data_IF_666668634600
#
_entry.id   IF_666668634600
#
_cell.length_a   1.000
_cell.length_b   1.000
_cell.length_c   1.000
_cell.angle_alpha   90.00
_cell.angle_beta   90.00
_cell.angle_gamma   90.00
#
_symmetry.space_group_name_H-M   'P 1'
#
loop_
_entity.id
_entity.type
_entity.pdbx_description
1 polymer ?
#
# COMPACT_ATOMS: atom_id res chain seq x y z
N UNK A 1 25.50 -47.00 -15.38
CA UNK A 1 24.38 -46.14 -14.58
C UNK A 1 24.30 -45.68 -12.91
N UNK A 2 24.96 -45.94 -12.78
CA UNK A 2 25.39 -45.05 -11.35
C UNK A 2 25.69 -43.39 -11.29
N UNK A 3 26.53 -43.18 -12.29
CA UNK A 3 27.43 -41.82 -12.31
C UNK A 3 26.35 -40.59 -12.71
N UNK A 4 25.09 -41.07 -13.41
CA UNK A 4 24.28 -39.97 -13.58
C UNK A 4 23.39 -39.79 -12.73
N UNK A 5 23.06 -40.72 -11.20
CA UNK A 5 21.90 -40.41 -10.58
C UNK A 5 22.70 -39.90 -9.46
N UNK A 6 23.82 -39.64 -9.30
CA UNK A 6 24.62 -38.50 -8.31
C UNK A 6 24.50 -37.03 -8.49
N UNK A 7 24.85 -37.31 -9.87
CA UNK A 7 25.02 -35.92 -10.57
C UNK A 7 23.75 -35.09 -10.78
N UNK A 8 22.67 -36.05 -11.36
CA UNK A 8 21.07 -35.09 -10.90
C UNK A 8 21.06 -34.77 -9.72
N UNK A 9 21.18 -35.77 -9.10
CA UNK A 9 20.29 -35.67 -7.16
C UNK A 9 21.20 -34.16 -7.19
N UNK A 10 22.63 -33.69 -6.95
CA UNK A 10 23.35 -33.02 -6.63
C UNK A 10 23.22 -31.30 -7.33
N UNK A 11 22.63 -31.58 -8.90
CA UNK A 11 21.78 -30.34 -9.39
C UNK A 11 20.92 -30.23 -9.48
N UNK A 12 19.78 -31.16 -8.56
CA UNK A 12 18.32 -30.51 -8.19
C UNK A 12 18.16 -30.29 -7.14
N UNK A 13 18.96 -30.27 -6.10
CA UNK A 13 19.18 -30.01 -4.93
C UNK A 13 19.75 -28.43 -5.26
N UNK A 14 20.55 -27.92 -5.81
CA UNK A 14 21.39 -26.94 -5.74
C UNK A 14 20.68 -25.89 -6.34
N UNK A 15 19.98 -26.36 -7.67
CA UNK A 15 18.52 -25.95 -8.10
C UNK A 15 17.66 -25.16 -7.67
N UNK A 16 17.16 -26.35 -6.52
CA UNK A 16 15.58 -26.20 -5.51
C UNK A 16 16.77 -25.11 -4.75
N UNK A 17 17.81 -25.08 -3.74
CA UNK A 17 18.35 -23.92 -2.74
C UNK A 17 18.19 -22.79 -3.52
N UNK A 18 18.68 -22.68 -4.54
CA UNK A 18 18.87 -21.33 -5.28
C UNK A 18 17.48 -20.92 -5.46
N UNK A 19 16.33 -21.56 -6.13
CA UNK A 19 15.20 -21.37 -6.50
C UNK A 19 14.62 -20.64 -4.93
N UNK A 20 14.42 -21.36 -3.80
CA UNK A 20 13.97 -20.85 -2.52
C UNK A 20 15.19 -19.88 -2.14
N UNK A 21 16.22 -19.55 -2.33
CA UNK A 21 17.58 -17.96 -2.34
C UNK A 21 16.31 -16.81 -3.35
N UNK A 22 15.83 -17.08 -4.26
CA UNK A 22 15.34 -16.25 -4.88
C UNK A 22 13.99 -16.10 -4.55
N UNK A 23 12.99 -16.79 -3.65
CA UNK A 23 12.05 -16.70 -2.79
C UNK A 23 12.15 -15.86 -1.65
N UNK A 24 13.31 -16.08 -0.91
CA UNK A 24 14.02 -15.22 0.14
C UNK A 24 13.94 -13.97 -0.53
N UNK A 25 14.47 -13.52 -1.61
CA UNK A 25 14.66 -12.00 -1.70
C UNK A 25 13.25 -11.24 -2.39
N UNK A 26 12.18 -12.14 -2.88
CA UNK A 26 11.24 -11.28 -3.31
C UNK A 26 10.35 -11.14 -1.75
N UNK A 27 10.11 -11.97 -1.04
CA UNK A 27 10.17 -11.87 0.57
C UNK A 27 10.65 -11.05 0.84
N UNK A 28 11.62 -10.41 0.94
CA UNK A 28 12.24 -8.95 1.60
C UNK A 28 11.78 -7.85 0.53
N UNK A 29 11.77 -8.01 -0.91
CA UNK A 29 10.78 -6.58 -1.70
C UNK A 29 9.72 -6.84 -1.36
N UNK A 30 9.31 -7.86 -0.81
CA UNK A 30 7.21 -7.42 -0.53
C UNK A 30 6.95 -6.88 0.69
N UNK A 31 7.75 -7.31 1.38
CA UNK A 31 8.03 -7.07 2.77
C UNK A 31 8.48 -5.51 2.94
N UNK A 32 9.22 -5.04 1.95
CA UNK A 32 9.93 -3.63 2.17
C UNK A 32 8.89 -2.75 0.86
N UNK A 33 8.05 -3.35 0.48
CA UNK A 33 6.85 -2.76 -0.17
C UNK A 33 5.80 -2.53 0.43
N UNK A 34 5.06 -3.55 1.40
CA UNK A 34 4.27 -3.18 2.67
C UNK A 34 4.73 -2.33 3.74
N UNK A 35 5.61 -1.96 4.03
CA UNK A 35 6.48 -1.30 4.87
C UNK A 35 6.61 0.35 4.23
N UNK A 36 7.11 0.23 3.28
CA UNK A 36 6.86 1.49 2.22
C UNK A 36 5.22 2.19 2.11
N UNK A 37 4.37 1.36 2.09
CA UNK A 37 3.31 1.41 1.85
C UNK A 37 2.33 1.96 2.87
N UNK A 38 3.16 1.32 3.84
CA UNK A 38 2.30 1.83 5.50
C UNK A 38 2.90 2.80 5.81
N UNK A 39 4.01 3.23 6.05
CA UNK A 39 5.17 4.32 6.32
C UNK A 39 4.85 5.79 5.89
N UNK A 40 3.89 5.27 4.49
CA UNK A 40 3.75 6.25 3.39
C UNK A 40 4.13 7.92 3.41
N UNK A 41 5.33 8.76 3.01
CA UNK A 41 5.31 10.07 3.42
C UNK A 41 3.97 10.79 2.66
N UNK A 42 3.77 10.79 1.98
CA UNK A 42 2.88 11.24 0.80
C UNK A 42 1.36 11.26 1.67
N UNK A 43 1.29 10.84 2.71
CA UNK A 43 0.60 10.53 3.71
C UNK A 43 -0.94 10.00 3.35
N UNK A 44 -0.78 9.29 1.99
CA UNK A 44 -1.57 9.06 0.84
C UNK A 44 -2.58 7.49 1.70
N UNK A 45 -1.99 6.71 2.67
CA UNK A 45 -1.90 5.82 3.62
C UNK A 45 -2.95 6.31 4.31
N UNK A 46 -3.02 7.46 5.02
CA UNK A 46 -3.51 8.00 6.34
C UNK A 46 -5.19 8.69 5.59
N UNK A 47 -5.20 8.73 4.53
CA UNK A 47 -6.42 8.94 3.38
C UNK A 47 -7.30 8.06 3.06
N UNK A 48 -6.24 6.82 2.79
CA UNK A 48 -7.43 5.78 2.55
C UNK A 48 -7.80 4.95 3.98
N UNK A 49 -6.58 5.00 4.75
CA UNK A 49 -7.27 4.41 6.49
C UNK A 49 -8.67 4.91 6.39
N UNK A 50 -8.41 6.69 6.64
CA UNK A 50 -9.47 7.43 6.88
C UNK A 50 -10.58 7.15 6.54
N UNK A 51 -10.66 6.75 4.85
CA UNK A 51 -12.01 6.16 4.42
C UNK A 51 -13.16 4.95 4.93
N UNK A 52 -12.67 4.39 5.93
CA UNK A 52 -12.92 3.39 7.18
C UNK A 52 -13.18 2.02 5.73
N UNK A 53 -12.11 2.21 5.10
CA UNK A 53 -12.10 0.95 4.00
C UNK A 53 -10.86 -0.48 4.89
N UNK A 54 -11.51 -1.06 5.77
CA UNK A 54 -11.05 -2.13 6.40
C UNK A 54 -10.42 -2.87 5.86
N UNK A 55 -11.05 -3.34 4.68
CA UNK A 55 -9.80 -4.60 3.58
C UNK A 55 -8.30 -3.67 3.13
N UNK A 56 -8.48 -2.54 3.02
CA UNK A 56 -6.99 -2.07 2.46
C UNK A 56 -6.01 -1.72 3.83
N UNK A 57 -6.60 -1.32 4.89
CA UNK A 57 -5.29 -1.55 6.35
C UNK A 57 -5.09 -2.86 6.25
N UNK A 58 -6.34 -3.70 6.36
CA UNK A 58 -5.88 -5.59 6.62
C UNK A 58 -5.47 -5.87 6.03
N UNK A 59 -5.23 -6.08 4.69
CA UNK A 59 -4.87 -6.30 3.36
C UNK A 59 -2.93 -5.77 3.48
N UNK A 60 -2.93 -4.68 3.62
CA UNK A 60 -1.20 -4.29 3.92
C UNK A 60 -0.91 -4.93 5.24
N UNK A 61 -1.31 -5.22 6.26
CA UNK A 61 -1.04 -5.78 6.89
C UNK A 61 -0.94 -7.26 6.69
N UNK A 62 -1.50 -7.75 6.21
CA UNK A 62 -1.45 -9.16 5.69
C UNK A 62 -0.49 -9.35 4.52
N UNK A 63 -0.64 -8.38 3.82
CA UNK A 63 1.14 -8.53 2.88
C UNK A 63 2.37 -8.48 3.82
N UNK A 64 2.43 -7.86 4.95
CA UNK A 64 3.60 -7.45 5.65
C UNK A 64 4.24 -8.77 6.27
N UNK A 65 3.06 -9.42 6.64
CA UNK A 65 3.01 -10.48 7.81
C UNK A 65 3.65 -12.17 6.38
N UNK A 66 3.27 -11.83 5.09
CA UNK A 66 3.64 -12.64 3.77
C UNK A 66 4.71 -12.52 3.32
N UNK A 67 5.13 -11.66 3.75
CA UNK A 67 6.34 -11.24 3.01
C UNK A 67 7.65 -11.50 4.02
N UNK A 68 7.37 -11.42 5.08
CA UNK A 68 8.00 -12.31 6.14
C UNK A 68 8.36 -13.62 6.26
N UNK A 69 6.92 -14.36 6.05
CA UNK A 69 6.94 -16.08 5.69
C UNK A 69 7.53 -16.25 4.76
N UNK A 70 8.11 -15.34 3.69
CA UNK A 70 8.49 -15.85 2.49
C UNK A 70 9.93 -15.51 2.73
N UNK A 71 10.59 -14.80 4.11
CA UNK A 71 11.38 -15.23 4.12
C UNK A 71 11.79 -16.31 4.68
N UNK A 72 11.24 -16.41 6.29
CA UNK A 72 11.43 -17.90 6.64
C UNK A 72 11.38 -19.29 6.53
N UNK A 73 10.08 -18.99 5.95
CA UNK A 73 9.68 -20.71 5.12
C UNK A 73 10.83 -21.39 4.17
N UNK A 74 11.39 -20.26 2.76
CA UNK A 74 12.30 -20.64 2.11
C UNK A 74 13.74 -20.57 2.56
N UNK A 75 14.08 -20.31 3.76
CA UNK A 75 15.15 -20.63 4.57
C UNK A 75 15.11 -21.87 5.00
N UNK A 76 13.99 -21.81 5.87
CA UNK A 76 13.71 -23.67 6.59
C UNK A 76 13.73 -24.87 5.25
N UNK A 77 12.82 -24.27 3.92
CA UNK A 77 13.20 -24.98 2.36
C UNK A 77 14.61 -25.56 2.33
N UNK A 78 15.60 -24.43 2.39
CA UNK A 78 17.18 -24.77 2.20
C UNK A 78 17.47 -25.22 3.29
N UNK A 79 17.06 -25.37 4.44
CA UNK A 79 18.01 -26.45 5.41
C UNK A 79 17.14 -27.42 5.30
N UNK A 80 15.93 -27.49 4.86
CA UNK A 80 15.22 -29.30 4.70
C UNK A 80 16.05 -29.89 3.08
N UNK A 81 16.29 -29.19 2.45
CA UNK A 81 16.93 -29.62 1.31
C UNK A 81 18.28 -29.85 1.78
N UNK A 82 19.03 -29.41 2.18
CA UNK A 82 20.68 -29.95 2.65
C UNK A 82 20.50 -30.64 3.25
N UNK A 83 19.95 -31.21 4.44
CA UNK A 83 19.42 -32.37 5.36
C UNK A 83 18.90 -33.40 4.41
N UNK A 84 18.59 -33.55 3.30
CA UNK A 84 17.83 -34.48 2.33
C UNK A 84 16.64 -35.46 3.35
N UNK A 85 16.01 -34.35 4.27
CA UNK A 85 15.18 -35.20 4.99
C UNK A 85 13.22 -35.16 4.73
N UNK A 86 13.12 -36.11 4.22
CA UNK A 86 11.52 -36.19 4.03
C UNK A 86 10.52 -35.56 4.75
N UNK A 87 10.69 -35.70 6.24
CA UNK A 87 10.00 -34.93 7.03
C UNK A 87 10.05 -33.67 7.45
N UNK A 88 11.23 -32.97 7.26
CA UNK A 88 11.49 -31.65 7.21
C UNK A 88 11.04 -30.67 5.84
N UNK A 89 10.80 -31.77 4.63
CA UNK A 89 10.80 -31.19 3.31
C UNK A 89 9.28 -31.21 3.09
N UNK A 90 8.48 -32.34 3.68
CA UNK A 90 7.17 -32.22 3.95
C UNK A 90 6.38 -31.13 4.82
N UNK A 91 7.17 -30.59 5.82
CA UNK A 91 6.86 -29.66 6.72
C UNK A 91 6.72 -27.94 5.83
N UNK A 92 8.33 -28.15 5.51
CA UNK A 92 8.23 -27.23 4.41
C UNK A 92 7.12 -27.04 3.30
N UNK A 93 6.54 -27.69 2.57
CA UNK A 93 5.52 -28.21 1.56
C UNK A 93 4.30 -27.75 2.28
N UNK A 94 3.74 -27.99 3.26
CA UNK A 94 2.73 -27.64 4.29
C UNK A 94 2.75 -26.11 4.26
N UNK A 95 3.99 -25.86 5.03
CA UNK A 95 4.32 -24.18 5.61
C UNK A 95 3.93 -23.54 4.34
N UNK A 96 4.52 -23.71 3.06
CA UNK A 96 4.96 -22.91 1.86
C UNK A 96 3.37 -22.78 0.88
N UNK A 97 2.52 -23.80 1.13
CA UNK A 97 1.16 -23.72 0.77
C UNK A 97 -0.03 -23.35 1.41
N UNK A 98 0.14 -23.14 2.85
CA UNK A 98 -0.45 -21.47 3.90
C UNK A 98 0.34 -20.51 3.40
N UNK A 99 1.51 -20.05 3.19
CA UNK A 99 2.11 -18.66 2.33
C UNK A 99 1.16 -18.82 1.19
N UNK A 100 1.71 -19.42 0.69
CA UNK A 100 1.33 -19.44 -1.22
C UNK A 100 -0.46 -18.67 -1.11
N UNK A 101 -1.60 -19.51 -0.05
CA UNK A 101 -3.02 -19.13 -0.19
C UNK A 101 -2.84 -17.93 0.57
N UNK A 102 -2.48 -17.29 1.59
CA UNK A 102 -2.34 -15.65 2.20
C UNK A 102 -2.50 -14.77 1.14
N UNK A 103 -0.71 -15.28 -0.02
CA UNK A 103 -0.14 -14.46 -0.69
C UNK A 103 -1.41 -13.83 -2.25
N UNK A 104 -1.96 -15.39 -2.46
CA UNK A 104 -3.33 -15.46 -3.43
C UNK A 104 -4.25 -14.48 -2.79
N UNK A 105 -4.76 -14.75 -1.39
CA UNK A 105 -5.88 -14.05 -0.86
C UNK A 105 -5.49 -12.29 -1.15
N UNK A 106 -3.95 -11.91 -0.80
CA UNK A 106 -3.51 -10.22 -0.30
C UNK A 106 -3.68 -10.01 -2.16
N UNK A 107 -2.78 -10.45 -2.64
CA UNK A 107 -2.70 -10.34 -4.15
C UNK A 107 -3.87 -10.47 -4.89
N UNK A 108 -5.45 -10.73 -4.76
CA UNK A 108 -6.79 -10.90 -5.27
C UNK A 108 -7.32 -9.46 -4.78
N UNK A 109 -7.16 -9.19 -3.63
CA UNK A 109 -7.58 -8.24 -2.42
C UNK A 109 -7.08 -7.12 -3.25
N UNK A 110 -6.08 -7.02 -3.45
CA UNK A 110 -5.31 -5.66 -4.19
C UNK A 110 -5.83 -5.49 -5.76
N UNK A 111 -6.07 -6.51 -6.28
CA UNK A 111 -6.27 -6.62 -7.77
C UNK A 111 -7.81 -6.00 -7.77
N UNK A 112 -8.79 -6.41 -7.29
CA UNK A 112 -10.37 -6.19 -7.19
C UNK A 112 -10.70 -5.44 -6.33
N UNK A 113 -10.34 -4.54 -5.46
CA UNK A 113 -10.54 -3.64 -5.06
C UNK A 113 -10.08 -1.90 -5.29
N UNK A 114 -9.66 -2.02 -6.46
CA UNK A 114 -9.22 -1.15 -7.10
C UNK A 114 -10.39 0.33 -7.28
N UNK A 115 -11.51 -0.29 -7.56
CA UNK A 115 -13.37 0.34 -7.96
C UNK A 115 -13.85 0.96 -6.56
N UNK A 116 -12.95 0.75 -5.29
CA UNK A 116 -13.26 1.45 -4.11
C UNK A 116 -12.68 2.60 -3.62
N UNK A 117 -11.75 3.35 -4.25
CA UNK A 117 -10.96 4.68 -4.55
C UNK A 117 -12.07 5.36 -5.28
N UNK A 118 -13.48 5.79 -4.79
CA UNK A 118 -14.61 6.63 -5.22
C UNK A 118 -13.90 8.14 -5.26
N UNK A 119 -14.19 9.15 -5.57
CA UNK A 119 -13.60 10.23 -5.59
C UNK A 119 -14.95 10.57 -4.43
N UNK A 120 -16.27 10.14 -4.10
CA UNK A 120 -17.08 10.77 -2.96
C UNK A 120 -16.31 9.81 -1.60
N UNK A 121 -15.47 8.73 -1.86
CA UNK A 121 -15.66 8.07 -0.46
C UNK A 121 -14.48 9.11 -0.09
N UNK A 122 -13.38 10.32 -0.56
CA UNK A 122 -12.29 10.72 -0.24
C UNK A 122 -12.73 12.35 -0.32
N UNK A 123 -14.11 12.25 -0.67
CA UNK A 123 -14.70 13.82 -0.55
C UNK A 123 -15.63 14.08 1.05
N UNK A 124 -15.74 12.55 1.37
CA UNK A 124 -17.12 12.60 2.33
C UNK A 124 -15.63 12.52 3.27
N UNK A 125 -14.63 12.09 3.67
CA UNK A 125 -13.56 11.73 4.67
C UNK A 125 -12.76 13.19 4.77
N UNK A 126 -12.31 13.71 3.84
CA UNK A 126 -11.99 15.23 3.35
C UNK A 126 -12.63 16.06 4.57
N UNK A 127 -14.44 16.41 4.13
CA UNK A 127 -14.82 17.42 4.48
C UNK A 127 -15.45 16.90 6.46
N UNK A 128 -15.19 16.12 6.72
CA UNK A 128 -15.55 15.09 8.01
C UNK A 128 -14.10 15.61 8.58
N UNK A 129 -13.07 15.25 8.31
CA UNK A 129 -11.59 15.20 9.29
C UNK A 129 -10.60 16.28 8.93
N UNK A 130 -10.73 16.90 7.88
CA UNK A 130 -9.79 17.86 7.34
C UNK A 130 -9.83 19.22 8.25
N UNK A 131 -9.83 19.70 9.13
CA UNK A 131 -9.35 20.71 10.33
C UNK A 131 -10.68 20.41 11.23
N UNK A 132 -10.73 19.37 11.59
CA UNK A 132 -11.69 19.16 12.57
C UNK A 132 -11.26 19.55 14.11
N UNK A 133 -12.27 20.13 14.72
CA UNK A 133 -11.65 20.44 16.23
C UNK A 133 -11.28 19.19 16.99
N UNK A 134 -10.61 19.17 17.68
CA UNK A 134 -10.26 18.16 18.44
C UNK A 134 -11.34 18.66 19.68
N UNK A 135 -12.24 17.49 20.43
CA UNK A 135 -13.25 17.54 21.70
C UNK A 135 -12.08 18.40 22.79
N UNK A 136 -12.15 19.44 23.50
CA UNK A 136 -11.58 20.12 24.66
C UNK A 136 -11.93 19.18 26.11
N UNK A 137 -12.98 18.29 26.00
CA UNK A 137 -13.31 17.63 26.94
C UNK A 137 -12.54 15.85 27.06
N UNK A 138 -12.23 15.11 28.08
CA UNK A 138 -12.05 13.96 27.94
C UNK A 138 -11.18 13.49 26.27
N UNK A 139 -9.94 12.53 26.67
CA UNK A 139 -9.41 12.14 25.77
C UNK A 139 -10.63 11.44 24.05
N UNK A 140 -10.09 12.76 23.17
CA UNK A 140 -9.99 11.81 21.88
C UNK A 140 -9.50 11.00 21.68
N UNK A 141 -9.71 10.00 21.40
CA UNK A 141 -8.80 8.58 21.41
C UNK A 141 -7.60 8.75 20.61
N UNK A 142 -6.35 8.48 20.88
CA UNK A 142 -5.17 8.64 20.12
C UNK A 142 -5.32 8.86 18.53
N UNK A 143 -5.73 7.85 18.83
CA UNK A 143 -5.88 7.31 17.08
C UNK A 143 -7.40 8.32 16.31
N UNK A 144 -8.10 9.33 16.58
CA UNK A 144 -8.52 10.04 16.29
C UNK A 144 -8.23 11.34 15.62
N UNK A 145 -6.94 11.66 17.08
CA UNK A 145 -6.51 12.85 16.97
C UNK A 145 -5.17 12.41 15.77
N UNK A 146 -4.85 11.76 15.89
CA UNK A 146 -4.00 10.96 14.65
C UNK A 146 -4.30 11.23 13.48
N UNK A 147 -5.42 10.49 13.43
CA UNK A 147 -6.34 10.61 12.16
C UNK A 147 -6.23 12.17 11.43
N UNK A 148 -7.29 12.81 12.35
CA UNK A 148 -7.27 14.67 11.92
C UNK A 148 -6.26 14.65 11.56
N UNK A 149 -5.02 14.79 11.77
CA UNK A 149 -3.96 15.54 11.87
C UNK A 149 -3.21 14.95 10.69
N UNK A 150 -3.46 14.05 10.97
CA UNK A 150 -2.59 13.29 9.58
C UNK A 150 -3.37 13.59 7.73
N UNK A 151 -4.77 13.16 7.70
CA UNK A 151 -5.36 13.73 6.63
C UNK A 151 -5.47 15.11 6.75
N UNK A 152 -5.55 16.41 7.29
CA UNK A 152 -5.33 17.32 7.28
C UNK A 152 -3.44 17.57 6.54
N UNK A 153 -2.97 16.94 6.95
CA UNK A 153 -1.26 16.81 6.99
C UNK A 153 -1.36 16.55 5.48
N UNK A 154 -1.92 15.47 5.08
CA UNK A 154 -1.36 15.34 3.87
C UNK A 154 -1.98 15.62 2.45
N UNK A 155 -3.56 16.36 2.88
CA UNK A 155 -4.21 16.82 2.06
C UNK A 155 -3.62 18.47 1.71
N UNK A 156 -3.27 19.04 3.17
CA UNK A 156 -2.67 20.25 2.73
C UNK A 156 -1.13 19.87 2.05
N UNK A 157 -0.49 18.71 2.38
CA UNK A 157 0.84 18.55 1.31
C UNK A 157 0.55 18.13 -0.40
N UNK A 158 -0.55 17.52 -0.10
CA UNK A 158 -1.21 17.15 -2.05
C UNK A 158 -1.81 18.38 -2.38
N UNK A 159 -2.23 19.65 -1.94
CA UNK A 159 -2.93 20.44 -2.95
C UNK A 159 -1.55 21.31 -2.85
N UNK A 160 -0.84 21.38 -1.78
CA UNK A 160 0.79 22.12 -2.36
C UNK A 160 1.13 21.71 -3.60
N UNK A 161 1.97 19.90 -3.33
CA UNK A 161 2.72 19.89 -4.13
C UNK A 161 2.53 19.38 -5.53
N UNK A 162 1.28 19.24 -5.98
CA UNK A 162 0.37 18.73 -7.34
C UNK A 162 -0.78 19.93 -7.52
N UNK A 163 -0.45 21.32 -6.57
CA UNK A 163 -1.08 22.60 -7.60
C UNK A 163 -2.75 22.38 -7.60
N UNK A 164 -3.32 21.37 -6.61
CA UNK A 164 -4.72 20.71 -6.89
C UNK A 164 -5.18 21.30 -5.70
N UNK A 165 -6.73 21.53 -5.45
CA UNK A 165 -7.73 21.88 -4.39
C UNK A 165 -9.29 20.95 -4.45
N UNK A 166 -9.18 20.49 -3.48
CA UNK A 166 -10.59 20.03 -3.38
C UNK A 166 -9.78 18.23 -4.20
N UNK A 167 -11.76 18.00 -4.07
CA UNK A 167 -11.16 16.39 -4.43
C UNK A 167 -11.50 16.60 -5.89
N UNK A 168 -12.39 17.34 -6.29
CA UNK A 168 -12.87 17.21 -7.43
C UNK A 168 -12.48 18.48 -7.89
N UNK A 169 -12.66 19.76 -7.33
CA UNK A 169 -12.18 21.03 -7.26
C UNK A 169 -12.33 22.02 -6.00
N UNK A 170 -11.90 23.06 -5.98
CA UNK A 170 -12.21 24.40 -4.89
C UNK A 170 -13.64 23.69 -4.48
N UNK A 171 -14.75 24.47 -5.62
CA UNK A 171 -15.98 24.01 -5.20
C UNK A 171 -16.95 22.93 -4.28
N UNK A 172 -15.81 21.96 -3.79
CA UNK A 172 -15.79 21.05 -2.77
C UNK A 172 -16.27 21.69 -1.35
N UNK A 173 -15.54 22.74 -1.13
CA UNK A 173 -15.40 23.84 0.15
C UNK A 173 -16.11 24.68 0.35
N UNK A 174 -17.05 24.94 -0.86
CA UNK A 174 -18.20 25.51 -0.83
C UNK A 174 -19.39 25.27 -1.07
N UNK A 175 -19.70 23.58 -1.57
CA UNK A 175 -20.36 23.29 -2.04
C UNK A 175 -21.32 22.52 -0.69
N UNK A 176 -20.37 22.08 -0.10
CA UNK A 176 -20.41 21.12 1.18
C UNK A 176 -20.18 21.70 2.54
N UNK A 177 -21.46 21.03 3.31
CA UNK A 177 -21.01 21.17 4.74
C UNK A 177 -19.32 20.50 5.31
N UNK A 178 -18.65 21.02 5.84
CA UNK A 178 -17.23 20.81 5.93
C UNK A 178 -17.18 21.41 7.56
N UNK A 179 -15.98 20.32 8.30
CA UNK A 179 -15.91 21.40 9.70
C UNK A 179 -14.57 22.47 9.36
N UNK A 180 -13.92 22.74 8.27
CA UNK A 180 -13.17 23.69 8.05
C UNK A 180 -14.37 24.83 7.49
N UNK A 181 -15.24 25.11 6.90
CA UNK A 181 -16.20 25.81 6.55
C UNK A 181 -17.15 25.93 8.08
N UNK A 182 -17.36 25.56 8.76
CA UNK A 182 -17.80 25.88 10.25
C UNK A 182 -16.89 26.51 10.86
N UNK A 183 -15.65 26.60 10.59
CA UNK A 183 -14.62 27.51 11.66
C UNK A 183 -14.05 28.90 10.44
N UNK A 184 -14.56 28.61 9.44
CA UNK A 184 -13.53 30.18 8.71
C UNK A 184 -15.01 30.39 7.47
N UNK A 185 -15.15 31.65 7.70
CA UNK A 185 -16.49 32.20 6.84
C UNK A 185 -15.90 32.61 5.30
N UNK A 186 -16.73 32.15 4.52
CA UNK A 186 -16.81 32.22 3.33
C UNK A 186 -16.13 33.57 3.06
N UNK A 187 -16.56 34.54 3.25
CA UNK A 187 -15.64 36.08 2.76
C UNK A 187 -14.27 36.20 3.36
N UNK A 188 -14.18 35.40 4.29
CA UNK A 188 -12.41 35.85 4.47
C UNK A 188 -11.49 34.33 4.06
N UNK A 189 -11.86 33.52 3.72
CA UNK A 189 -11.30 32.23 3.24
C UNK A 189 -12.42 31.15 2.62
N UNK A 190 -12.95 30.83 1.52
CA UNK A 190 -13.83 29.97 0.94
C UNK A 190 -13.04 28.59 0.45
N UNK A 191 -11.60 28.68 0.53
CA UNK A 191 -11.27 27.43 0.94
C UNK A 191 -9.79 27.27 1.39
N UNK A 192 -9.19 26.07 1.62
CA UNK A 192 -7.54 26.19 2.36
C UNK A 192 -6.73 27.17 1.93
N UNK A 193 -6.09 27.87 2.27
CA UNK A 193 -4.88 28.60 1.92
C UNK A 193 -3.93 27.60 0.78
N UNK A 194 -3.87 26.28 0.98
CA UNK A 194 -3.16 25.52 0.76
C UNK A 194 -3.24 25.20 -0.89
N UNK A 195 -4.68 25.46 -1.49
CA UNK A 195 -5.53 25.64 -2.79
C UNK A 195 -4.73 26.39 -3.35
N UNK A 196 -4.27 27.78 -3.12
CA UNK A 196 -3.50 28.88 -3.86
C UNK A 196 -1.96 28.76 -4.11
N UNK A 197 -1.69 29.22 -5.51
CA UNK A 197 -0.65 29.01 -6.38
C UNK A 197 0.69 29.71 -5.08
N UNK A 198 1.51 28.75 -4.96
CA UNK A 198 3.00 29.55 -4.65
C UNK A 198 4.09 29.58 -5.47
N UNK A 199 4.38 31.19 -5.60
CA UNK A 199 5.43 31.53 -5.84
C UNK A 199 6.94 30.32 -6.22
N UNK A 200 7.98 30.43 -6.79
CA UNK A 200 9.05 30.31 -6.81
C UNK A 200 9.86 30.20 -5.57
N UNK A 201 9.62 30.90 -4.66
CA UNK A 201 10.42 31.35 -3.31
C UNK A 201 9.58 30.79 -2.48
N UNK A 202 8.25 30.24 -2.76
CA UNK A 202 7.28 29.40 -1.74
C UNK A 202 6.14 30.28 -0.82
N UNK A 203 6.59 31.62 -1.57
CA UNK A 203 5.40 32.30 -1.02
C UNK A 203 3.88 32.75 -2.12
N UNK A 204 3.06 32.83 -1.12
CA UNK A 204 1.81 32.72 -1.92
C UNK A 204 1.84 33.91 -2.77
N UNK A 205 1.11 33.73 -3.92
CA UNK A 205 1.79 34.29 -5.41
C UNK A 205 0.77 35.86 -5.11
N UNK A 206 -0.27 35.37 -4.93
CA UNK A 206 -1.25 36.95 -4.29
C UNK A 206 -2.96 36.50 -3.85
N UNK A 207 -2.60 36.26 -1.92
CA UNK A 207 -3.43 35.76 -0.98
C UNK A 207 -5.14 36.46 -1.75
N UNK A 208 -5.10 37.64 -2.14
CA UNK A 208 -6.23 38.37 -2.51
C UNK A 208 -7.04 37.85 -3.77
N UNK A 209 -6.45 37.80 -4.69
CA UNK A 209 -6.68 37.18 -6.20
C UNK A 209 -7.04 36.02 -6.15
N UNK A 210 -6.30 35.00 -4.83
CA UNK A 210 -6.60 33.56 -4.78
C UNK A 210 -8.22 33.14 -3.71
N UNK A 211 -8.44 34.41 -2.94
CA UNK A 211 -9.75 34.55 -2.21
C UNK A 211 -11.12 34.58 -3.09
N UNK A 212 -10.68 35.74 -4.22
CA UNK A 212 -11.88 35.95 -5.42
C UNK A 212 -11.68 34.83 -6.11
N UNK A 213 -11.33 33.62 -6.54
CA UNK A 213 -10.67 32.50 -7.39
C UNK A 213 -9.90 33.01 -8.60
N UNK A 214 -9.49 34.15 -8.17
CA UNK A 214 -9.15 34.49 -10.09
C UNK A 214 -7.99 33.31 -10.56
N UNK A 215 -7.59 32.78 -11.70
CA UNK A 215 -6.98 32.54 -12.48
C UNK A 215 -5.67 33.43 -12.73
N UNK A 216 -4.44 32.95 -12.22
CA UNK A 216 -3.71 31.93 -11.94
C UNK A 216 -3.77 31.51 -10.35
N UNK A 217 -4.18 32.72 -9.73
CA UNK A 217 -3.54 32.37 -8.13
C UNK A 217 -4.51 30.94 -7.46
N UNK A 218 -5.10 30.51 -8.09
CA UNK A 218 -6.24 29.36 -7.55
C UNK A 218 -6.17 28.65 -8.08
N UNK A 219 -5.68 27.38 -7.41
CA UNK A 219 -5.44 25.89 -8.49
C UNK A 219 -7.13 25.41 -8.54
N UNK A 220 -7.97 25.50 -9.76
CA UNK A 220 -9.26 24.95 -10.36
C UNK A 220 -9.22 23.44 -10.41
N UNK A 221 -7.76 22.50 -10.51
CA UNK A 221 -7.79 21.40 -10.65
C UNK A 221 -8.41 20.50 -9.40
N UNK A 222 -8.98 19.50 -9.60
CA UNK A 222 -9.17 18.38 -8.16
C UNK A 222 -8.43 17.53 -7.76
N UNK A 223 -8.11 17.20 -6.68
CA UNK A 223 -6.63 16.12 -6.31
C UNK A 223 -7.21 14.74 -6.67
N UNK A 224 -8.01 14.86 -6.95
CA UNK A 224 -8.31 12.76 -7.06
C UNK A 224 -7.95 12.05 -8.26
N UNK A 225 -7.61 12.67 -9.60
CA UNK A 225 -6.36 12.28 -10.29
C UNK A 225 -5.10 11.85 -9.52
N UNK A 226 -4.61 12.60 -9.17
CA UNK A 226 -3.04 12.36 -8.40
C UNK A 226 -3.32 11.06 -7.77
N UNK A 227 -4.29 10.89 -6.67
CA UNK A 227 -4.74 10.43 -5.41
C UNK A 227 -4.96 9.03 -5.80
N UNK A 228 -5.79 8.87 -6.95
CA UNK A 228 -6.24 7.56 -7.57
C UNK A 228 -5.66 7.36 -8.64
N UNK A 229 -4.79 7.75 -9.50
CA UNK A 229 -3.77 7.05 -10.12
C UNK A 229 -3.00 6.50 -9.47
N UNK A 230 -2.42 6.81 -8.47
CA UNK A 230 -0.57 6.35 -7.45
C UNK A 230 -1.53 5.13 -6.99
N UNK A 231 -2.40 5.51 -6.03
CA UNK A 231 -3.02 4.45 -5.90
C UNK A 231 -3.23 2.64 -6.59
N UNK A 232 -3.74 3.63 -7.83
CA UNK A 232 -4.50 2.35 -8.68
C UNK A 232 -2.60 2.06 -9.27
N UNK A 233 -1.99 2.82 -9.93
CA UNK A 233 -0.75 2.26 -10.69
C UNK A 233 0.28 1.68 -9.37
N UNK A 234 0.34 1.54 -8.05
CA UNK A 234 0.28 0.88 -7.07
C UNK A 234 0.21 -0.34 -6.79
N UNK A 235 -1.24 -0.35 -6.38
CA UNK A 235 -2.20 -1.77 -6.59
C UNK A 235 -1.87 -2.86 -7.92
N UNK A 236 -1.74 -2.23 -9.10
CA UNK A 236 -1.68 -2.77 -9.91
C UNK A 236 -0.23 -3.29 -9.76
N UNK A 237 1.03 -2.84 -9.52
CA UNK A 237 2.60 -3.64 -9.92
C UNK A 237 2.41 -4.25 -8.28
N UNK A 238 1.93 -3.92 -7.10
CA UNK A 238 1.99 -4.78 -6.43
C UNK A 238 1.16 -6.08 -6.29
N UNK A 239 -0.18 -6.27 -7.03
CA UNK A 239 -0.62 -7.05 -7.72
C UNK A 239 -0.24 -8.24 -8.55
N UNK A 240 0.96 -7.86 -9.74
CA UNK A 240 1.41 -8.22 -10.66
C UNK A 240 3.08 -8.82 -10.08
N UNK A 241 3.89 -7.89 -9.39
CA UNK A 241 4.05 -8.85 -8.43
C UNK A 241 3.60 -10.15 -7.62
N UNK A 242 2.81 -9.73 -6.80
CA UNK A 242 2.46 -11.18 -6.22
C UNK A 242 2.13 -12.19 -6.72
N UNK A 243 1.71 -11.87 -8.44
CA UNK A 243 1.27 -12.90 -9.25
C UNK A 243 2.77 -13.35 -9.65
N UNK A 244 3.77 -12.80 -9.76
CA UNK A 244 4.75 -13.45 -10.22
C UNK A 244 5.63 -14.55 -9.31
N UNK A 245 5.46 -13.61 -8.26
CA UNK A 245 6.02 -14.88 -6.92
C UNK A 245 4.90 -15.88 -6.74
N UNK A 246 3.59 -16.02 -6.70
CA UNK A 246 3.13 -17.03 -7.12
C UNK A 246 3.25 -18.00 -7.92
N UNK A 247 3.48 -17.84 -9.48
CA UNK A 247 3.73 -18.52 -10.44
C UNK A 247 5.48 -18.69 -10.29
N UNK A 248 6.50 -18.24 -9.44
CA UNK A 248 7.36 -18.92 -9.03
C UNK A 248 7.69 -19.90 -8.56
N UNK A 249 6.62 -19.57 -6.59
CA UNK A 249 6.03 -20.58 -5.64
C UNK A 249 6.09 -22.05 -5.95
N UNK A 250 4.96 -21.65 -7.30
CA UNK A 250 4.27 -22.98 -7.86
C UNK A 250 5.44 -24.09 -8.21
N UNK A 251 5.91 -23.42 -9.14
CA UNK A 251 7.42 -24.42 -9.86
C UNK A 251 8.32 -25.02 -8.76
N UNK A 252 8.73 -23.83 -8.01
CA UNK A 252 9.31 -24.36 -6.51
C UNK A 252 8.79 -25.37 -5.65
N UNK A 253 7.33 -25.49 -5.49
CA UNK A 253 7.09 -26.37 -4.93
C UNK A 253 6.79 -27.71 -5.94
N UNK A 254 6.62 -27.30 -7.34
CA UNK A 254 6.84 -28.92 -8.33
C UNK A 254 7.55 -29.72 -8.18
N UNK A 255 9.13 -29.10 -8.02
CA UNK A 255 9.79 -28.99 -7.79
C UNK A 255 10.58 -29.75 -6.38
N UNK A 256 10.21 -28.81 -5.69
CA UNK A 256 10.24 -29.90 -4.03
C UNK A 256 9.54 -31.02 -4.16
N UNK A 257 7.99 -31.58 -4.69
CA UNK A 257 7.98 -33.01 -4.87
C UNK A 257 8.27 -33.74 -5.55
N UNK A 258 8.75 -33.49 -7.14
CA UNK A 258 10.07 -34.15 -7.25
C UNK A 258 10.26 -34.63 -6.58
N UNK A 259 11.49 -33.49 -5.86
CA UNK A 259 12.87 -34.16 -4.56
C UNK A 259 12.56 -34.84 -4.13
N UNK A 260 10.86 -34.67 -3.54
CA UNK A 260 10.72 -35.81 -2.40
C UNK A 260 10.37 -37.20 -2.38
N UNK A 261 9.88 -37.22 -4.02
CA UNK A 261 9.55 -38.68 -4.26
C UNK A 261 10.98 -39.10 -4.87
N UNK A 262 11.93 -38.45 -5.42
CA UNK A 262 12.68 -39.31 -5.78
C UNK A 262 14.09 -39.00 -4.77
N UNK A 263 13.64 -39.28 -2.81
CA UNK A 263 14.51 -39.42 -2.12
C UNK A 263 14.21 -40.95 -1.60
N UNK A 264 13.12 -41.60 -2.30
CA UNK A 264 12.79 -43.02 -1.70
C UNK A 264 13.40 -44.14 -2.84
N UNK A 265 13.98 -43.53 -4.10
CA UNK A 265 14.81 -43.92 -5.23
C UNK A 265 16.28 -43.89 -5.04
#
# INVERSE_FOLDING_TARGET
MAFYSSSGHRCLQSLLTWANFVLVCCGIALMAMCIYFIYDHEGVYVLVDATGSESVWRAAWIGLFTGFAFICVPVFGMYAIMKSSKKLIFAYFILMLIVFAFEMASAITAATHKDWFSPNLFLKEMLQYYNKPLPGVVPSNQDEIYKIKGVTAAWNRIMIEKKCCGVNGPQDWVTFDSYFRQQNIDADYPWPRQCCQQDAMGAFSSLDGCKIGLNPYLSNTGCYPYIGDYLRTFGLAVSWFGFSILCWTFLVLLGMMAFYILLDY
#
